data_IF_776291828625
#
_entry.id   IF_776291828625
#
_cell.length_a   1.000
_cell.length_b   1.000
_cell.length_c   1.000
_cell.angle_alpha   90.00
_cell.angle_beta   90.00
_cell.angle_gamma   90.00
#
_symmetry.space_group_name_H-M   'P 1'
#
loop_
_entity.id
_entity.type
_entity.pdbx_description
1 polymer ?
#
# COMPACT_ATOMS: atom_id res chain seq x y z
N UNK A 1 -3.81 -16.18 -24.74
CA UNK A 1 -5.22 -16.13 -24.35
C UNK A 1 -5.91 -14.64 -24.32
N UNK A 2 -7.00 -14.38 -24.37
CA UNK A 2 -7.44 -13.22 -24.25
C UNK A 2 -8.06 -12.90 -22.93
N UNK A 3 -7.73 -11.95 -22.65
CA UNK A 3 -7.54 -10.81 -21.12
C UNK A 3 -9.35 -10.88 -21.06
N UNK A 4 -8.99 -11.51 -19.86
CA UNK A 4 -10.54 -11.28 -19.29
C UNK A 4 -10.79 -10.32 -17.96
N UNK A 5 -11.59 -9.00 -18.35
CA UNK A 5 -11.44 -8.15 -17.29
C UNK A 5 -12.24 -8.76 -15.97
N UNK A 6 -12.03 -8.58 -14.64
CA UNK A 6 -12.53 -8.86 -13.41
C UNK A 6 -14.05 -8.34 -13.30
N UNK A 7 -14.95 -9.45 -12.70
CA UNK A 7 -16.25 -8.80 -12.77
C UNK A 7 -16.28 -8.04 -11.93
N UNK A 8 -17.29 -6.93 -12.36
CA UNK A 8 -18.09 -5.65 -11.87
C UNK A 8 -17.94 -5.65 -9.87
N UNK A 9 -18.44 -6.59 -9.66
CA UNK A 9 -18.51 -6.52 -7.63
C UNK A 9 -17.13 -7.08 -7.93
N UNK A 10 -15.85 -7.23 -8.24
CA UNK A 10 -14.60 -7.41 -7.35
C UNK A 10 -14.04 -6.19 -7.52
N UNK A 11 -14.30 -5.49 -8.96
CA UNK A 11 -13.86 -4.28 -9.03
C UNK A 11 -14.50 -3.13 -8.26
N UNK A 12 -15.90 -3.10 -8.06
CA UNK A 12 -16.31 -2.32 -6.36
C UNK A 12 -15.54 -2.56 -5.19
N UNK A 13 -15.53 -3.62 -5.18
CA UNK A 13 -14.14 -3.87 -3.68
C UNK A 13 -12.73 -3.50 -3.94
N UNK A 14 -12.30 -4.00 -4.89
CA UNK A 14 -10.89 -2.99 -4.98
C UNK A 14 -11.32 -1.44 -4.90
N UNK A 15 -12.38 -0.63 -5.45
CA UNK A 15 -12.28 0.56 -5.62
C UNK A 15 -12.64 1.16 -3.72
N UNK A 16 -13.43 0.26 -2.92
CA UNK A 16 -13.79 0.59 -2.02
C UNK A 16 -12.29 0.50 -1.17
N UNK A 17 -11.54 -0.76 -1.01
CA UNK A 17 -9.91 -0.79 -0.48
C UNK A 17 -9.28 1.09 -0.95
N UNK A 18 -9.15 1.23 -2.70
CA UNK A 18 -8.73 2.88 -2.75
C UNK A 18 -8.78 3.83 -1.94
N UNK A 19 -10.37 4.09 -1.75
CA UNK A 19 -10.84 5.34 -1.46
C UNK A 19 -10.92 5.49 -0.02
N UNK A 20 -10.87 4.15 0.38
CA UNK A 20 -11.36 3.78 2.17
C UNK A 20 -9.94 3.12 2.78
N UNK A 21 -9.55 2.75 2.31
CA UNK A 21 -8.03 2.43 3.09
C UNK A 21 -7.83 2.43 4.09
N UNK A 22 -7.76 3.86 4.93
CA UNK A 22 -7.71 4.38 5.84
C UNK A 22 -8.72 4.30 6.72
N UNK A 23 -10.04 3.36 6.85
CA UNK A 23 -10.93 2.93 7.42
C UNK A 23 -10.56 1.90 8.15
N UNK A 24 -11.13 1.47 8.64
CA UNK A 24 -11.34 -0.02 9.73
C UNK A 24 -12.04 -0.89 8.35
N UNK A 25 -11.65 -1.14 7.45
CA UNK A 25 -12.11 -2.45 6.81
C UNK A 25 -11.70 -3.83 7.01
N UNK A 26 -12.45 -4.74 6.84
CA UNK A 26 -12.16 -5.93 6.93
C UNK A 26 -12.63 -6.69 5.85
N UNK A 27 -11.95 -7.85 5.56
CA UNK A 27 -12.49 -8.65 4.58
C UNK A 27 -14.17 -9.03 4.32
N UNK A 28 -14.57 -9.04 5.23
CA UNK A 28 -16.40 -9.41 5.57
C UNK A 28 -16.60 -8.19 5.14
N UNK A 29 -15.97 -6.76 5.32
CA UNK A 29 -17.12 -5.36 4.52
C UNK A 29 -16.72 -5.60 3.25
N UNK A 30 -15.59 -6.16 2.40
CA UNK A 30 -14.88 -6.33 0.70
C UNK A 30 -16.41 -7.39 0.41
N UNK A 31 -16.16 -8.50 1.04
CA UNK A 31 -17.02 -9.88 0.50
C UNK A 31 -18.21 -8.86 0.55
N UNK A 32 -19.21 -8.30 1.23
CA UNK A 32 -20.63 -7.22 1.48
C UNK A 32 -20.55 -6.68 0.41
N UNK A 33 -19.48 -5.56 0.11
CA UNK A 33 -19.83 -4.93 -1.04
C UNK A 33 -19.66 -5.76 -2.15
N UNK A 34 -18.87 -6.40 -2.45
CA UNK A 34 -18.98 -7.63 -3.38
C UNK A 34 -20.57 -8.26 -3.57
N UNK A 35 -21.32 -8.59 -2.56
CA UNK A 35 -22.15 -9.51 -2.09
C UNK A 35 -22.41 -10.78 -2.77
N UNK A 36 -20.73 -11.34 -1.88
CA UNK A 36 -19.84 -12.39 -2.19
C UNK A 36 -19.89 -13.25 0.05
N UNK A 37 -20.17 -14.43 -0.15
CA UNK A 37 -19.70 -14.91 0.97
C UNK A 37 -18.13 -14.69 1.10
N UNK A 38 -17.73 -14.53 2.05
CA UNK A 38 -15.87 -14.28 2.67
C UNK A 38 -15.19 -15.14 2.05
N UNK A 39 -15.16 -16.30 1.84
CA UNK A 39 -14.73 -17.59 1.27
C UNK A 39 -14.94 -17.41 -0.22
N UNK A 40 -15.61 -16.79 -0.68
CA UNK A 40 -15.59 -16.94 -2.16
C UNK A 40 -15.24 -15.75 -2.79
N UNK A 41 -15.44 -14.65 -1.57
CA UNK A 41 -14.63 -13.47 -2.53
C UNK A 41 -13.39 -13.71 -1.91
N UNK A 42 -12.86 -14.24 -1.60
CA UNK A 42 -11.27 -14.29 -1.27
C UNK A 42 -10.93 -14.88 -2.50
N UNK A 43 -11.49 -16.31 -2.74
CA UNK A 43 -11.08 -17.07 -4.16
C UNK A 43 -10.91 -16.21 -5.14
N UNK A 44 -12.32 -15.69 -5.38
CA UNK A 44 -12.46 -14.62 -6.50
C UNK A 44 -11.33 -13.94 -6.83
N UNK A 45 -11.44 -12.86 -5.38
CA UNK A 45 -10.40 -11.98 -5.64
C UNK A 45 -8.70 -11.97 -5.99
N UNK A 46 -8.19 -13.13 -5.19
CA UNK A 46 -7.47 -14.07 -5.54
C UNK A 46 -6.97 -14.17 -7.04
N UNK A 47 -7.75 -14.75 -7.44
CA UNK A 47 -8.20 -15.29 -8.91
C UNK A 47 -8.19 -13.82 -9.52
N UNK A 48 -8.64 -13.08 -9.62
CA UNK A 48 -8.95 -12.21 -10.48
C UNK A 48 -7.13 -11.05 -10.14
N UNK A 49 -7.32 -10.47 -8.90
CA UNK A 49 -6.02 -9.82 -8.95
C UNK A 49 -5.02 -10.34 -8.39
N UNK A 50 -4.51 -11.67 -8.42
CA UNK A 50 -3.22 -12.04 -8.16
C UNK A 50 -2.74 -12.27 -6.50
N UNK A 51 -3.77 -12.08 -5.77
CA UNK A 51 -3.39 -11.74 -3.57
C UNK A 51 -4.77 -11.53 -3.34
N UNK A 52 -4.48 -12.12 -2.08
CA UNK A 52 -5.74 -11.99 -1.39
C UNK A 52 -5.97 -10.47 -0.81
N UNK A 53 -7.57 -10.41 -0.61
CA UNK A 53 -8.01 -8.96 -0.26
C UNK A 53 -7.19 -8.28 0.89
N UNK A 54 -6.76 -9.33 2.03
CA UNK A 54 -6.20 -8.33 3.01
C UNK A 54 -4.59 -8.04 2.63
N UNK A 55 -3.95 -8.82 1.55
CA UNK A 55 -2.94 -8.42 1.38
C UNK A 55 -2.87 -6.90 0.37
N UNK A 56 -4.30 -6.98 -0.55
CA UNK A 56 -4.04 -6.07 -1.30
C UNK A 56 -4.45 -4.72 -0.30
N UNK A 57 -5.48 -5.03 0.79
CA UNK A 57 -5.53 -4.03 1.63
C UNK A 57 -4.09 -2.82 2.48
N UNK A 58 -3.47 -4.04 2.66
CA UNK A 58 -2.08 -4.02 3.30
C UNK A 58 -0.97 -3.09 2.88
N UNK A 59 -0.91 -3.69 1.14
CA UNK A 59 -0.45 -3.62 0.19
C UNK A 59 -0.71 -1.76 0.21
N UNK A 60 -1.98 -1.42 0.11
CA UNK A 60 -2.55 -0.27 -0.31
C UNK A 60 -2.06 1.16 1.19
N UNK A 61 -2.31 0.27 2.25
CA UNK A 61 -1.86 0.68 3.37
C UNK A 61 -0.43 1.45 3.63
N UNK A 62 0.61 0.38 2.79
CA UNK A 62 2.00 0.61 3.19
C UNK A 62 2.34 1.83 2.09
N UNK A 63 1.92 1.24 0.40
CA UNK A 63 2.19 2.68 -0.16
C UNK A 63 1.78 3.69 -0.08
N UNK A 64 0.43 4.22 0.93
CA UNK A 64 0.25 5.56 1.16
C UNK A 64 1.07 6.05 2.36
N UNK A 65 1.63 4.88 3.40
CA UNK A 65 2.51 5.12 4.27
C UNK A 65 4.05 5.55 3.86
N UNK A 66 4.66 5.05 2.64
CA UNK A 66 5.60 4.96 2.14
C UNK A 66 5.74 6.75 1.51
N UNK A 67 4.58 7.12 1.15
CA UNK A 67 4.44 8.42 0.43
C UNK A 67 4.38 9.76 1.61
N UNK A 68 4.06 8.93 2.57
CA UNK A 68 4.09 9.91 3.59
C UNK A 68 5.07 10.63 3.90
N UNK A 69 5.76 9.13 4.34
CA UNK A 69 7.95 8.97 4.91
C UNK A 69 8.23 9.98 4.15
N UNK A 70 7.87 10.41 2.94
CA UNK A 70 8.70 10.75 2.14
C UNK A 70 8.14 12.22 1.65
N UNK A 71 6.77 12.62 1.64
CA UNK A 71 6.38 13.90 1.69
C UNK A 71 6.15 14.83 3.02
N UNK A 72 6.16 14.45 3.92
CA UNK A 72 5.95 14.75 5.27
C UNK A 72 6.71 14.37 6.77
N UNK A 73 6.41 15.29 7.28
CA UNK A 73 7.88 15.50 8.77
C UNK A 73 6.65 14.88 9.54
N UNK A 74 5.80 13.93 9.52
CA UNK A 74 5.02 13.21 10.37
C UNK A 74 5.58 11.69 10.98
N UNK A 75 5.65 11.76 12.30
CA UNK A 75 5.97 10.51 13.44
C UNK A 75 5.85 9.59 12.35
N UNK A 76 6.23 8.11 12.90
CA UNK A 76 6.13 6.90 12.19
C UNK A 76 4.63 6.23 12.38
N UNK A 77 4.70 6.75 14.10
CA UNK A 77 3.66 5.96 14.65
C UNK A 77 2.07 7.21 14.04
N UNK A 78 2.11 8.52 13.67
CA UNK A 78 1.09 9.17 13.18
C UNK A 78 1.05 8.90 11.68
N UNK A 79 1.41 8.27 10.94
CA UNK A 79 1.32 7.84 9.55
C UNK A 79 0.95 6.24 9.54
N UNK A 80 1.26 5.81 10.60
CA UNK A 80 0.80 4.54 11.15
C UNK A 80 -0.59 4.11 11.36
N UNK A 81 -1.06 5.35 11.98
CA UNK A 81 -2.62 5.11 12.19
C UNK A 81 -3.27 6.33 11.54
N UNK A 82 -2.85 6.78 10.74
CA UNK A 82 -2.96 7.61 9.69
C UNK A 82 -3.70 6.83 7.77
N UNK A 83 -2.36 5.64 8.08
CA UNK A 83 -3.20 4.91 6.99
C UNK A 83 -4.03 3.86 7.42
N UNK A 84 -4.54 3.90 8.66
CA UNK A 84 -5.30 2.78 9.14
C UNK A 84 -5.11 1.21 9.77
N UNK A 85 -3.62 1.35 9.93
CA UNK A 85 -3.22 0.52 10.74
C UNK A 85 -2.90 0.82 12.64
N UNK A 86 -2.97 -0.26 13.39
CA UNK A 86 -3.79 -0.02 14.57
C UNK A 86 -2.33 -0.13 15.38
N UNK A 87 -1.30 -0.81 15.11
CA UNK A 87 0.11 -1.56 15.96
C UNK A 87 1.25 -1.25 14.39
N UNK A 88 2.26 -0.10 15.40
CA UNK A 88 3.34 0.37 14.88
C UNK A 88 4.55 -0.45 15.14
N UNK A 89 4.52 -1.83 15.58
CA UNK A 89 5.08 -3.16 15.52
C UNK A 89 4.96 -3.31 14.50
N UNK A 90 3.62 -4.21 13.99
CA UNK A 90 3.56 -4.86 12.71
C UNK A 90 3.46 -3.86 12.02
N UNK A 91 3.10 -2.45 11.85
CA UNK A 91 3.34 -1.87 10.41
C UNK A 91 5.34 -1.64 10.39
N UNK A 92 5.81 -1.24 11.43
CA UNK A 92 7.40 -1.90 11.14
C UNK A 92 7.73 -3.27 10.46
N UNK A 93 7.20 -4.06 10.95
CA UNK A 93 7.66 -5.31 10.04
C UNK A 93 6.96 -5.62 8.99
N UNK A 94 6.03 -5.23 8.52
CA UNK A 94 5.16 -5.11 7.28
C UNK A 94 5.86 -4.49 6.22
N UNK A 95 5.99 -3.04 6.94
CA UNK A 95 6.91 -2.23 5.89
C UNK A 95 8.25 -2.90 5.38
N UNK A 96 8.79 -3.22 6.56
CA UNK A 96 10.49 -3.72 6.53
C UNK A 96 10.28 -4.78 5.27
N UNK A 97 9.33 -5.84 5.46
CA UNK A 97 9.29 -6.74 4.55
C UNK A 97 9.08 -6.79 3.32
N UNK A 98 8.06 -5.65 3.29
CA UNK A 98 7.66 -4.75 1.69
C UNK A 98 8.58 -4.23 0.86
N UNK A 99 9.28 -3.30 1.50
CA UNK A 99 10.47 -1.95 1.27
C UNK A 99 12.34 -2.50 1.45
N UNK A 100 12.48 -3.51 2.22
CA UNK A 100 13.67 -4.14 2.82
C UNK A 100 14.56 -3.76 3.59
N UNK A 101 13.15 -2.15 4.15
CA UNK A 101 14.31 -1.09 5.05
C UNK A 101 13.16 -0.96 6.04
N UNK A 102 13.35 -0.38 7.40
CA UNK A 102 12.53 0.22 8.21
C UNK A 102 12.18 1.52 7.47
N UNK A 103 10.70 1.73 8.35
CA UNK A 103 10.52 3.19 7.96
C UNK A 103 11.24 4.69 8.34
N UNK A 104 11.99 4.40 9.46
CA UNK A 104 12.91 5.57 9.42
C UNK A 104 14.50 5.33 8.38
N UNK A 105 14.24 4.23 8.43
CA UNK A 105 15.53 4.23 7.14
C UNK A 105 15.21 4.77 5.59
N UNK A 106 13.52 4.06 5.37
CA UNK A 106 13.20 4.48 4.08
C UNK A 106 13.12 6.01 3.87
N UNK A 107 12.27 6.83 4.87
CA UNK A 107 12.45 8.19 4.92
C UNK A 107 14.04 8.48 4.58
N UNK A 108 15.36 8.57 6.01
CA UNK A 108 16.33 8.57 5.62
C UNK A 108 17.09 8.53 4.03
N UNK A 109 16.58 8.16 3.16
CA UNK A 109 16.79 8.15 1.74
C UNK A 109 16.51 8.98 0.97
N UNK A 110 15.07 10.24 1.50
CA UNK A 110 14.91 10.58 0.83
C UNK A 110 15.09 12.56 1.81
N UNK A 111 15.06 13.36 0.35
CA UNK A 111 15.19 15.08 0.99
C UNK A 111 13.80 15.17 1.62
N UNK A 112 14.34 16.26 2.92
CA UNK A 112 13.34 16.74 3.76
C UNK A 112 11.90 16.99 2.83
N UNK A 113 11.13 16.53 3.96
CA UNK A 113 9.64 16.72 3.46
C UNK A 113 9.64 18.34 2.85
N UNK A 114 10.66 19.83 3.52
CA UNK A 114 10.41 21.07 2.97
C UNK A 114 10.36 20.98 1.08
N UNK A 115 11.64 20.27 1.05
CA UNK A 115 12.15 20.13 -0.34
C UNK A 115 11.45 19.70 -1.39
N UNK A 116 10.29 19.02 -0.56
CA UNK A 116 9.26 18.01 -1.54
C UNK A 116 8.11 19.26 -1.87
N UNK A 117 7.69 20.02 -0.94
CA UNK A 117 6.91 21.29 -0.95
C UNK A 117 7.37 22.00 -2.60
N UNK A 118 8.38 22.56 -2.46
CA UNK A 118 9.17 23.06 -3.98
C UNK A 118 8.86 22.52 -4.96
N UNK A 119 8.65 21.06 -5.19
CA UNK A 119 8.46 19.95 -6.23
C UNK A 119 7.12 20.18 -6.71
N UNK A 120 6.70 20.06 -8.20
CA UNK A 120 5.26 20.00 -8.76
C UNK A 120 5.03 18.38 -8.15
N UNK A 121 3.78 18.49 -8.33
CA UNK A 121 3.08 17.27 -7.73
C UNK A 121 3.49 15.91 -9.24
N UNK A 122 3.06 16.35 -10.04
CA UNK A 122 3.30 15.60 -11.00
C UNK A 122 4.74 14.78 -11.03
N UNK A 123 5.64 15.64 -10.65
CA UNK A 123 7.26 15.16 -10.42
C UNK A 123 7.16 14.48 -9.20
N UNK A 124 6.84 14.50 -8.09
CA UNK A 124 6.83 14.01 -6.89
C UNK A 124 5.98 12.27 -7.22
N UNK A 125 4.91 11.97 -8.19
CA UNK A 125 3.89 11.47 -8.22
C UNK A 125 4.81 10.25 -9.20
N UNK A 126 5.75 10.67 -10.21
CA UNK A 126 6.71 10.03 -10.90
C UNK A 126 7.65 9.03 -9.86
N UNK A 127 8.66 10.21 -8.96
CA UNK A 127 9.76 9.97 -8.46
C UNK A 127 9.27 9.72 -7.24
N UNK A 128 8.40 10.04 -7.04
CA UNK A 128 8.00 9.57 -5.07
C UNK A 128 7.23 8.13 -4.91
N UNK A 129 6.58 7.77 -6.23
CA UNK A 129 5.80 6.37 -5.77
C UNK A 129 6.99 5.33 -6.40
N UNK A 130 6.96 4.33 -5.29
CA UNK A 130 8.15 2.98 -5.44
C UNK A 130 7.33 2.05 -6.17
N UNK A 131 7.82 1.28 -6.76
CA UNK A 131 7.63 0.34 -7.39
C UNK A 131 8.03 -1.13 -6.61
N UNK A 132 7.40 -2.26 -5.64
CA UNK A 132 7.31 -2.56 -5.08
C UNK A 132 8.98 -3.65 -5.48
N UNK A 133 8.81 -3.70 -6.57
CA UNK A 133 9.67 -4.96 -7.40
C UNK A 133 11.63 -3.92 -7.48
N UNK A 134 11.24 -3.08 -7.82
CA UNK A 134 12.16 -2.47 -8.57
C UNK A 134 13.05 -1.87 -7.23
N UNK A 135 12.28 -1.62 -5.72
CA UNK A 135 12.72 -1.28 -4.71
C UNK A 135 13.86 -2.33 -4.30
N UNK A 136 13.05 -3.28 -4.47
CA UNK A 136 13.67 -4.58 -3.79
C UNK A 136 15.10 -4.96 -4.84
N UNK A 137 15.53 -4.54 -5.74
CA UNK A 137 16.25 -4.41 -6.71
C UNK A 137 17.31 -3.43 -6.36
N UNK A 138 16.79 -2.96 -6.31
CA UNK A 138 18.24 -1.68 -6.17
C UNK A 138 18.65 -1.86 -4.67
N UNK A 139 17.86 -2.60 -3.76
CA UNK A 139 18.37 -2.46 -2.50
C UNK A 139 19.40 -3.52 -2.19
N UNK A 140 19.26 -4.70 -3.15
CA UNK A 140 20.07 -5.92 -3.50
C UNK A 140 20.96 -5.67 -3.94
N UNK A 141 21.28 -4.81 -4.66
CA UNK A 141 22.29 -4.27 -5.66
C UNK A 141 23.03 -3.02 -4.32
N UNK A 142 22.89 -2.75 -3.71
CA UNK A 142 23.49 -1.68 -2.62
C UNK A 142 24.54 -2.63 -1.78
N UNK A 143 23.44 -3.95 -1.52
CA UNK A 143 24.34 -4.63 -0.36
C UNK A 143 25.30 -5.60 -1.40
N UNK A 144 25.08 -5.54 -2.22
CA UNK A 144 26.39 -6.78 -3.37
C UNK A 144 28.02 -5.83 -3.33
#
# INVERSE_FOLDING_TARGET
MAFVPPARHLLRAKDLVDARYFERLDVDDLAGAAGLSRAHFSREFRRAFGEPPHAYLLTRRLERAAALLRGTDRSVAEICFAVGLQSVGSFTTSFTRTYGVSPTGYRAAFPPAVHYALIPACVRRVYGRPQHRTFREDTARTRG
#
